data_IF_746387471903
#
_entry.id   IF_746387471903
#
_cell.length_a   1.000
_cell.length_b   1.000
_cell.length_c   1.000
_cell.angle_alpha   90.00
_cell.angle_beta   90.00
_cell.angle_gamma   90.00
#
_symmetry.space_group_name_H-M   'P 1'
#
loop_
_entity.id
_entity.type
_entity.pdbx_description
1 polymer ?
#
# COMPACT_ATOMS: atom_id res chain seq x y z
N UNK A 1 -48.21 29.59 55.32
CA UNK A 1 -48.69 29.56 53.22
C UNK A 1 -46.55 30.03 53.26
N UNK A 2 -46.25 29.00 52.28
CA UNK A 2 -44.94 28.99 51.74
C UNK A 2 -45.13 29.04 50.30
N UNK A 3 -44.38 29.77 49.66
CA UNK A 3 -44.95 29.97 48.03
C UNK A 3 -43.46 29.03 47.26
N UNK A 4 -43.81 28.08 46.61
CA UNK A 4 -43.12 27.02 45.69
C UNK A 4 -42.62 28.29 44.80
N UNK A 5 -41.18 28.49 44.28
CA UNK A 5 -40.48 29.13 43.53
C UNK A 5 -40.19 28.03 42.28
N UNK A 6 -41.11 28.11 41.05
CA UNK A 6 -40.94 26.87 39.82
C UNK A 6 -39.54 27.57 39.27
N UNK A 7 -38.73 26.70 39.40
CA UNK A 7 -37.06 27.04 38.50
C UNK A 7 -37.34 26.69 36.95
N UNK A 8 -37.27 27.47 36.51
CA UNK A 8 -37.60 27.72 35.04
C UNK A 8 -36.28 26.87 33.98
N UNK A 9 -36.33 25.50 33.92
CA UNK A 9 -35.82 24.61 33.43
C UNK A 9 -35.04 25.42 31.66
N UNK A 10 -34.07 26.13 31.79
CA UNK A 10 -33.59 26.30 30.65
C UNK A 10 -33.17 25.46 28.96
N UNK A 11 -33.63 25.31 28.15
CA UNK A 11 -33.35 23.62 27.08
C UNK A 11 -32.37 24.15 26.72
N UNK A 12 -31.29 22.87 27.15
CA UNK A 12 -30.19 22.79 26.99
C UNK A 12 -29.66 22.68 25.40
N UNK A 13 -28.82 23.44 24.91
CA UNK A 13 -28.56 23.72 23.79
C UNK A 13 -28.11 22.23 23.13
N UNK A 14 -28.46 21.04 23.07
CA UNK A 14 -27.70 19.80 22.38
C UNK A 14 -28.01 19.57 20.86
N UNK A 15 -28.84 20.53 20.44
CA UNK A 15 -29.52 20.20 18.98
C UNK A 15 -28.21 20.87 17.97
N UNK A 16 -27.52 22.12 18.21
CA UNK A 16 -27.02 22.51 17.55
C UNK A 16 -25.56 21.87 17.38
N UNK A 17 -25.12 21.51 18.28
CA UNK A 17 -23.85 20.28 18.25
C UNK A 17 -23.89 18.90 17.25
N UNK A 18 -24.96 18.68 17.71
CA UNK A 18 -25.67 17.51 16.74
C UNK A 18 -25.62 17.74 15.48
N UNK A 19 -26.48 18.86 15.00
CA UNK A 19 -26.31 19.34 13.67
C UNK A 19 -25.12 19.77 13.05
N UNK A 20 -23.85 20.60 13.96
CA UNK A 20 -22.75 20.56 13.71
C UNK A 20 -21.56 19.52 13.50
N UNK A 21 -21.86 18.45 13.90
CA UNK A 21 -21.40 16.83 13.90
C UNK A 21 -22.02 16.60 12.45
N UNK A 22 -23.03 15.74 12.33
CA UNK A 22 -24.07 15.98 11.15
C UNK A 22 -23.39 16.23 10.03
N UNK A 23 -22.58 17.98 9.82
CA UNK A 23 -22.11 18.50 8.18
C UNK A 23 -20.76 17.86 8.69
N UNK A 24 -19.99 17.90 10.00
CA UNK A 24 -18.49 17.44 9.78
C UNK A 24 -17.77 16.17 9.32
N UNK A 25 -19.22 15.20 10.25
CA UNK A 25 -18.78 13.50 10.25
C UNK A 25 -18.73 12.97 8.34
N UNK A 26 -19.00 13.66 7.35
CA UNK A 26 -18.89 13.16 6.59
C UNK A 26 -17.57 13.42 6.15
N UNK A 27 -16.99 14.15 5.90
CA UNK A 27 -16.13 15.03 5.41
C UNK A 27 -14.73 14.23 6.41
N UNK A 28 -15.38 13.74 7.50
CA UNK A 28 -13.68 13.40 8.57
C UNK A 28 -13.60 12.02 7.90
N UNK A 29 -14.63 11.33 7.32
CA UNK A 29 -14.73 9.92 7.47
C UNK A 29 -14.46 9.62 5.95
N UNK A 30 -14.59 10.42 4.96
CA UNK A 30 -13.67 10.53 4.19
C UNK A 30 -12.52 10.82 3.54
N UNK A 31 -11.71 11.84 4.90
CA UNK A 31 -10.23 11.94 4.91
C UNK A 31 -9.96 11.47 5.66
N UNK A 32 -10.24 10.41 6.68
CA UNK A 32 -10.01 8.84 7.29
C UNK A 32 -9.47 7.70 6.44
N UNK A 33 -10.60 7.37 5.82
CA UNK A 33 -10.88 6.56 5.04
C UNK A 33 -9.92 6.71 3.72
N UNK A 34 -9.68 7.61 2.99
CA UNK A 34 -9.06 8.15 2.02
C UNK A 34 -7.38 8.31 2.49
N UNK A 35 -7.25 8.57 3.45
CA UNK A 35 -6.12 8.41 4.17
C UNK A 35 -5.29 7.25 4.26
N UNK A 36 -5.91 6.44 4.93
CA UNK A 36 -6.45 4.72 5.08
C UNK A 36 -5.66 4.11 3.67
N UNK A 37 -6.59 4.48 3.12
CA UNK A 37 -6.21 4.22 1.52
C UNK A 37 -4.97 4.29 0.64
N UNK A 38 -4.89 5.42 0.68
CA UNK A 38 -3.80 6.07 0.23
C UNK A 38 -1.75 5.81 0.93
N UNK A 39 -2.02 5.60 2.43
CA UNK A 39 -1.20 5.23 2.50
C UNK A 39 -0.81 3.49 2.65
N UNK A 40 -1.84 2.44 2.39
CA UNK A 40 -1.69 1.86 1.54
C UNK A 40 -1.13 1.52 0.77
N UNK A 41 -1.65 2.24 -0.82
CA UNK A 41 -1.27 1.98 -2.19
C UNK A 41 0.21 2.83 -1.83
N UNK A 42 0.69 3.65 -0.91
CA UNK A 42 2.02 3.83 -1.11
C UNK A 42 3.30 3.05 -0.21
N UNK A 43 2.39 2.39 0.69
CA UNK A 43 3.11 1.34 1.19
C UNK A 43 3.21 -0.05 0.01
N UNK A 44 2.53 -0.22 -0.12
CA UNK A 44 2.50 -1.64 -1.29
C UNK A 44 3.35 -1.06 -2.72
N UNK A 45 3.56 0.38 -3.10
CA UNK A 45 4.13 -0.04 -4.21
C UNK A 45 5.53 0.52 -4.12
N UNK A 46 5.93 0.97 -2.43
CA UNK A 46 6.81 1.12 -2.13
C UNK A 46 8.01 -0.57 -1.69
N UNK A 47 7.01 -1.76 -1.49
CA UNK A 47 7.25 -2.38 -1.21
C UNK A 47 7.82 -3.00 -2.10
N UNK A 48 7.30 -3.52 -3.28
CA UNK A 48 6.85 -3.80 -4.55
C UNK A 48 9.06 -3.50 -5.36
N UNK A 49 8.39 -1.52 -5.26
CA UNK A 49 10.04 -0.94 -5.40
C UNK A 49 11.35 -2.01 -5.04
N UNK A 50 11.38 -1.78 -3.30
CA UNK A 50 12.09 -2.32 -2.34
C UNK A 50 12.57 -4.04 -2.75
N UNK A 51 11.58 -4.77 -3.34
CA UNK A 51 11.16 -6.38 -3.39
C UNK A 51 12.47 -6.26 -4.73
N UNK A 52 11.77 -5.66 -5.77
CA UNK A 52 12.86 -5.22 -7.24
C UNK A 52 14.07 -5.25 -7.20
N UNK A 53 14.33 -3.92 -6.79
CA UNK A 53 15.82 -3.58 -6.37
C UNK A 53 16.67 -4.42 -5.75
N UNK A 54 16.22 -5.23 -4.58
CA UNK A 54 16.90 -6.46 -3.98
C UNK A 54 17.47 -7.78 -4.76
N UNK A 55 16.07 -7.52 -5.39
CA UNK A 55 16.24 -8.89 -6.81
C UNK A 55 17.20 -8.95 -7.81
N UNK A 56 16.91 -7.24 -8.62
CA UNK A 56 18.00 -6.95 -9.65
C UNK A 56 19.33 -6.59 -9.12
N UNK A 57 19.56 -6.34 -8.05
CA UNK A 57 20.58 -6.74 -7.29
C UNK A 57 21.08 -7.82 -6.88
N UNK A 58 20.37 -8.98 -6.70
CA UNK A 58 20.93 -10.26 -6.49
C UNK A 58 21.61 -10.54 -8.16
N UNK A 59 20.52 -10.75 -9.37
CA UNK A 59 20.63 -10.58 -10.65
C UNK A 59 21.67 -10.27 -10.90
N UNK A 60 21.85 -8.76 -10.81
CA UNK A 60 23.30 -8.54 -11.46
C UNK A 60 25.13 -9.36 -10.80
N UNK A 61 24.85 -10.03 -9.90
CA UNK A 61 25.91 -10.45 -9.34
C UNK A 61 26.58 -11.74 -10.58
N UNK A 62 27.74 -11.87 -10.79
CA UNK A 62 28.43 -13.45 -11.32
C UNK A 62 27.57 -14.13 -10.99
N UNK A 63 27.12 -14.87 -11.83
CA UNK A 63 26.55 -16.62 -11.01
C UNK A 63 25.36 -16.18 -10.29
N UNK A 64 24.61 -15.45 -10.54
CA UNK A 64 23.10 -15.32 -9.91
C UNK A 64 22.87 -15.89 -10.81
N UNK A 65 21.01 -16.64 -10.34
CA UNK A 65 20.11 -16.73 -11.08
C UNK A 65 19.06 -16.77 -11.16
N UNK A 66 18.25 -16.69 -12.45
CA UNK A 66 16.68 -16.25 -11.34
C UNK A 66 16.14 -17.17 -10.62
N UNK A 67 16.23 -18.24 -9.74
CA UNK A 67 15.75 -18.75 -8.84
C UNK A 67 16.20 -18.07 -7.91
N UNK A 68 17.55 -17.52 -7.53
CA UNK A 68 18.26 -16.88 -6.35
C UNK A 68 17.78 -15.32 -6.36
N UNK A 69 17.49 -15.08 -7.09
CA UNK A 69 17.32 -13.65 -7.71
C UNK A 69 15.65 -13.06 -7.07
N UNK A 70 14.82 -14.29 -7.45
CA UNK A 70 13.35 -14.21 -7.15
C UNK A 70 13.16 -14.21 -5.30
N UNK A 71 14.18 -15.57 -5.15
CA UNK A 71 13.98 -15.96 -3.82
C UNK A 71 14.19 -14.94 -3.11
N UNK A 72 15.23 -13.76 -3.45
CA UNK A 72 15.78 -12.65 -2.52
C UNK A 72 14.60 -11.60 -2.62
N UNK A 73 14.05 -11.40 -3.74
CA UNK A 73 12.91 -10.03 -4.23
C UNK A 73 11.55 -10.75 -3.30
N UNK A 74 11.39 -12.12 -3.68
CA UNK A 74 10.38 -12.91 -2.63
C UNK A 74 10.54 -13.20 -0.84
N UNK A 75 11.51 -13.02 -0.54
CA UNK A 75 12.09 -13.05 1.07
C UNK A 75 11.30 -11.57 1.44
N UNK A 76 11.67 -10.23 0.86
CA UNK A 76 11.04 -8.87 1.11
C UNK A 76 9.63 -8.83 1.07
N UNK A 77 9.25 -9.12 -0.12
CA UNK A 77 7.46 -9.24 -0.06
C UNK A 77 6.73 -10.08 0.87
N UNK A 78 7.18 -10.85 1.23
CA UNK A 78 6.91 -12.38 2.40
C UNK A 78 7.07 -11.24 3.56
N UNK A 79 8.22 -11.03 3.91
CA UNK A 79 8.41 -9.48 5.47
C UNK A 79 7.41 -8.67 5.70
N UNK A 80 7.21 -8.29 4.11
CA UNK A 80 6.18 -7.24 4.21
C UNK A 80 5.13 -7.43 4.00
N UNK A 81 4.38 -8.74 4.08
CA UNK A 81 3.50 -8.95 3.98
C UNK A 81 2.34 -8.84 2.91
N UNK A 82 2.79 -8.68 1.63
CA UNK A 82 2.29 -8.45 0.16
C UNK A 82 1.81 -9.97 0.12
N UNK A 83 0.53 -10.11 -0.42
CA UNK A 83 -0.19 -11.00 -1.37
C UNK A 83 -0.26 -10.81 -2.79
N UNK A 84 -0.36 -11.88 -3.45
CA UNK A 84 -0.66 -12.65 -4.79
C UNK A 84 0.11 -11.18 -5.50
N UNK A 85 1.66 -11.37 -5.45
CA UNK A 85 2.30 -11.04 -5.87
C UNK A 85 2.80 -12.26 -7.15
N UNK A 86 3.58 -11.61 -8.19
CA UNK A 86 4.40 -12.06 -9.84
C UNK A 86 5.49 -11.32 -9.80
N UNK A 87 6.74 -11.70 -9.76
CA UNK A 87 8.10 -11.38 -9.77
C UNK A 87 9.07 -11.93 -11.22
N UNK A 88 9.05 -11.32 -12.13
CA UNK A 88 9.64 -11.46 -13.47
C UNK A 88 10.70 -10.91 -13.64
N UNK A 89 11.85 -11.47 -14.20
CA UNK A 89 12.84 -11.36 -15.37
C UNK A 89 12.63 -11.75 -16.38
N UNK A 90 12.43 -10.73 -17.40
CA UNK A 90 11.67 -10.58 -18.93
C UNK A 90 12.66 -11.25 -19.94
N UNK A 91 14.43 -10.85 -19.71
CA UNK A 91 15.50 -11.33 -20.48
C UNK A 91 16.06 -12.77 -19.74
N UNK A 92 15.83 -12.69 -18.18
CA UNK A 92 16.35 -13.96 -17.86
C UNK A 92 17.81 -13.44 -16.62
N UNK A 93 17.98 -13.90 -15.95
CA UNK A 93 19.38 -13.50 -15.16
C UNK A 93 20.49 -14.10 -15.60
N UNK A 94 20.33 -15.92 -16.03
CA UNK A 94 21.36 -16.56 -15.88
C UNK A 94 22.49 -16.64 -16.86
N UNK A 95 22.08 -16.18 -18.42
CA UNK A 95 23.02 -15.98 -18.95
C UNK A 95 23.69 -14.87 -19.97
N UNK A 96 23.12 -13.75 -18.81
CA UNK A 96 23.20 -12.60 -19.01
C UNK A 96 24.79 -12.19 -18.75
N UNK A 97 25.64 -11.56 -19.68
CA UNK A 97 26.95 -10.93 -19.64
C UNK A 97 27.28 -9.71 -18.80
N UNK A 98 28.54 -9.62 -18.65
CA UNK A 98 29.04 -8.19 -17.33
C UNK A 98 28.82 -7.29 -18.83
N UNK A 99 28.18 -5.76 -18.23
CA UNK A 99 27.89 -5.20 -18.50
C UNK A 99 25.80 -5.05 -19.40
N UNK A 100 25.74 -6.01 -19.56
CA UNK A 100 24.31 -6.03 -19.78
C UNK A 100 23.08 -5.88 -18.73
N UNK A 101 22.13 -5.02 -19.20
CA UNK A 101 20.76 -4.78 -18.26
C UNK A 101 20.03 -6.06 -17.40
N UNK A 102 20.29 -5.74 -16.12
CA UNK A 102 19.15 -6.78 -15.91
C UNK A 102 18.05 -5.93 -15.22
N UNK A 103 16.44 -6.33 -15.83
CA UNK A 103 15.69 -5.73 -15.84
C UNK A 103 14.72 -6.98 -14.48
N UNK A 104 13.86 -6.18 -13.32
CA UNK A 104 13.46 -7.20 -12.59
C UNK A 104 11.77 -6.44 -12.81
N UNK A 105 10.74 -6.88 -12.84
CA UNK A 105 9.68 -6.86 -12.63
C UNK A 105 8.69 -7.06 -11.79
N UNK A 106 8.04 -6.80 -10.75
CA UNK A 106 7.14 -7.01 -9.56
C UNK A 106 5.93 -6.47 -9.77
N UNK A 107 4.99 -6.76 -9.62
CA UNK A 107 3.23 -6.62 -9.69
C UNK A 107 2.91 -7.19 -8.68
N UNK A 108 2.24 -6.44 -8.01
CA UNK A 108 0.66 -6.86 -7.05
C UNK A 108 -0.20 -6.21 -7.16
N UNK A 109 -1.55 -7.17 -6.93
CA UNK A 109 -3.43 -6.48 -6.80
C UNK A 109 -3.60 -5.34 -5.96
N UNK A 110 -4.32 -4.90 -5.70
CA UNK A 110 -4.30 -3.35 -4.38
C UNK A 110 -5.72 -4.39 -3.55
N UNK A 111 -6.02 -5.17 -4.57
CA UNK A 111 -7.98 -5.88 -4.11
C UNK A 111 -7.22 -7.00 -2.87
N UNK A 112 -5.79 -7.41 -2.62
CA UNK A 112 -5.48 -8.38 -1.76
C UNK A 112 -4.39 -7.65 -0.60
N UNK A 113 -3.99 -6.50 -0.80
CA UNK A 113 -2.74 -5.67 -0.32
C UNK A 113 -3.49 -4.38 0.60
N UNK A 114 -4.66 -3.52 0.46
CA UNK A 114 -5.35 -2.31 0.45
C UNK A 114 -7.22 -2.88 1.53
N UNK A 115 -7.53 -2.72 2.02
CA UNK A 115 -8.43 -2.41 2.84
C UNK A 115 -9.42 -2.15 2.37
N UNK A 116 -9.99 -1.35 1.24
CA UNK A 116 -10.65 -0.67 0.86
C UNK A 116 -11.11 -1.38 -0.71
N UNK A 117 -9.63 -1.51 -1.32
CA UNK A 117 -9.70 -1.55 -2.93
C UNK A 117 -10.54 -2.99 -3.24
N UNK A 118 -11.11 -2.99 -4.05
CA UNK A 118 -11.90 -4.56 -4.67
C UNK A 118 -13.36 -3.98 -4.11
N UNK A 119 -13.81 -3.33 -3.01
CA UNK A 119 -15.13 -3.00 -3.17
C UNK A 119 -15.48 -2.11 -2.65
N UNK A 120 -15.08 -0.88 -2.45
CA UNK A 120 -15.17 0.74 -2.60
C UNK A 120 -14.25 1.58 -3.52
N UNK A 121 -13.06 0.90 -3.90
CA UNK A 121 -11.97 1.32 -4.73
C UNK A 121 -11.70 0.59 -5.91
N UNK A 122 -11.77 1.01 -6.87
CA UNK A 122 -11.34 0.14 -7.88
C UNK A 122 -10.02 -0.62 -7.93
N UNK A 123 -10.26 -1.83 -8.06
CA UNK A 123 -8.70 -2.81 -8.09
C UNK A 123 -7.78 -2.39 -9.01
N UNK A 124 -6.14 -2.16 -8.41
CA UNK A 124 -4.91 -1.96 -9.58
C UNK A 124 -4.39 -2.65 -9.61
N UNK A 125 -3.15 -3.24 -10.70
CA UNK A 125 -2.11 -4.25 -10.53
C UNK A 125 -1.08 -2.55 -10.31
N UNK A 126 -0.37 -2.96 -9.20
CA UNK A 126 0.52 -2.21 -9.03
C UNK A 126 2.11 -2.80 -9.64
N UNK A 127 2.90 -1.99 -10.47
CA UNK A 127 4.10 -2.52 -11.04
C UNK A 127 5.22 -1.82 -10.75
N UNK A 128 6.51 -2.08 -10.39
CA UNK A 128 7.46 -1.84 -9.90
C UNK A 128 8.57 -2.66 -11.05
N UNK A 129 9.44 -1.57 -11.37
CA UNK A 129 10.64 -2.28 -12.38
C UNK A 129 11.59 -1.56 -12.30
N UNK A 130 12.68 -2.26 -12.00
CA UNK A 130 14.17 -1.90 -11.51
C UNK A 130 15.23 -2.20 -12.98
N UNK A 131 16.21 -1.43 -13.50
CA UNK A 131 16.93 -2.01 -13.62
C UNK A 131 18.49 -1.95 -13.75
N UNK A 132 19.45 -2.82 -13.29
CA UNK A 132 20.96 -2.40 -12.90
C UNK A 132 21.87 -2.96 -14.19
N UNK A 133 23.08 -2.89 -13.79
CA UNK A 133 24.04 -3.93 -15.09
C UNK A 133 24.39 -4.75 -14.30
N UNK A 134 24.91 -5.70 -14.97
CA UNK A 134 25.60 -6.91 -14.80
C UNK A 134 27.02 -7.01 -14.48
N UNK A 135 27.07 -7.02 -13.13
CA UNK A 135 28.80 -6.76 -12.64
C UNK A 135 29.67 -7.77 -13.55
#
# INVERSE_FOLDING_TARGET
>A
MRKRRSGICRPKRVGVAAVEFAVCLPVIVLLVFGSIEASSFIFLKQSLSVACYEGTREAAKLGSTDATATARAQSILESRGVNDFEIRFPEGVTDLARGQNVICEVTAPTRTNSPLAGEFVTNRILTARVVMLKE
#
